data_IF_620009664199
#
_entry.id   IF_620009664199
#
_cell.length_a   1.000
_cell.length_b   1.000
_cell.length_c   1.000
_cell.angle_alpha   90.00
_cell.angle_beta   90.00
_cell.angle_gamma   90.00
#
_symmetry.space_group_name_H-M   'P 1'
#
loop_
_entity.id
_entity.type
_entity.pdbx_description
1 polymer ?
#
# COMPACT_ATOMS: atom_id res chain seq x y z
N UNK A 1 33.51 12.04 -63.18
CA UNK A 1 34.14 12.90 -62.09
C UNK A 1 33.40 14.12 -62.00
N UNK A 2 32.32 14.12 -60.76
CA UNK A 2 31.05 14.48 -60.56
C UNK A 2 30.83 14.54 -58.92
N UNK A 3 31.03 16.07 -58.29
CA UNK A 3 30.93 16.38 -57.48
C UNK A 3 30.39 15.65 -56.06
N UNK A 4 31.06 15.68 -54.95
CA UNK A 4 30.67 15.55 -54.02
C UNK A 4 29.83 16.83 -53.34
N UNK A 5 28.59 16.56 -53.51
CA UNK A 5 27.53 17.81 -52.75
C UNK A 5 27.72 17.77 -51.27
N UNK A 6 27.87 18.08 -50.87
CA UNK A 6 28.20 18.17 -49.39
C UNK A 6 26.44 18.03 -48.30
N UNK A 7 26.32 17.44 -47.81
CA UNK A 7 25.01 16.68 -46.88
C UNK A 7 25.38 17.57 -45.04
N UNK A 8 26.34 18.45 -45.15
CA UNK A 8 26.38 18.72 -44.28
C UNK A 8 25.52 20.38 -43.48
N UNK A 9 24.28 20.10 -43.96
CA UNK A 9 23.45 21.21 -43.79
C UNK A 9 21.84 21.57 -42.98
N UNK A 10 21.77 20.00 -42.11
CA UNK A 10 20.51 19.65 -41.62
C UNK A 10 20.43 18.83 -40.56
N UNK A 11 21.68 18.56 -39.87
CA UNK A 11 22.02 18.01 -38.74
C UNK A 11 22.67 19.11 -37.83
N UNK A 12 21.58 19.11 -36.28
CA UNK A 12 22.31 20.32 -35.49
C UNK A 12 23.26 19.44 -34.85
N UNK A 13 23.34 18.05 -34.51
CA UNK A 13 24.68 17.07 -33.51
C UNK A 13 24.12 15.90 -34.55
N UNK A 14 25.11 15.06 -34.23
CA UNK A 14 24.83 13.67 -34.81
C UNK A 14 26.37 13.08 -33.80
N UNK A 15 25.91 11.83 -33.34
CA UNK A 15 26.49 10.89 -32.44
C UNK A 15 26.20 9.91 -32.75
N UNK A 16 26.80 8.44 -32.72
CA UNK A 16 27.12 6.84 -32.77
C UNK A 16 26.57 6.88 -31.21
N UNK A 17 25.69 6.21 -30.79
CA UNK A 17 25.24 6.05 -29.19
C UNK A 17 25.24 4.18 -29.30
N UNK A 18 25.95 3.81 -28.09
CA UNK A 18 25.56 2.10 -28.21
C UNK A 18 23.96 2.01 -27.10
N UNK A 19 23.28 1.22 -27.62
CA UNK A 19 22.28 0.71 -26.47
C UNK A 19 23.17 0.11 -25.57
N UNK A 20 22.43 0.76 -24.02
CA UNK A 20 22.72 -0.07 -22.55
C UNK A 20 22.29 -0.82 -22.07
N UNK A 21 22.32 -1.32 -20.81
CA UNK A 21 21.05 -2.37 -20.33
C UNK A 21 20.11 -1.17 -19.80
N UNK A 22 20.34 -0.18 -19.67
CA UNK A 22 19.06 0.76 -19.01
C UNK A 22 18.90 1.75 -19.95
N UNK A 23 19.01 1.59 -21.45
CA UNK A 23 18.21 1.97 -22.53
C UNK A 23 19.34 3.20 -23.57
N UNK A 24 18.92 4.11 -24.14
CA UNK A 24 19.47 5.08 -25.08
C UNK A 24 19.78 6.05 -23.90
N UNK A 25 21.17 6.52 -23.69
CA UNK A 25 21.55 7.92 -23.64
C UNK A 25 21.54 8.81 -24.25
N UNK A 26 21.30 10.24 -23.46
CA UNK A 26 22.12 11.18 -24.87
C UNK A 26 23.53 11.56 -24.26
N UNK A 27 23.97 12.22 -25.72
CA UNK A 27 25.55 12.40 -25.29
C UNK A 27 25.85 13.56 -24.52
N UNK A 28 26.56 13.78 -23.70
CA UNK A 28 26.47 14.83 -22.39
C UNK A 28 26.54 15.93 -23.12
N UNK A 29 27.37 16.24 -24.44
CA UNK A 29 27.21 17.04 -25.30
C UNK A 29 25.99 18.14 -25.26
N UNK A 30 25.16 16.71 -25.61
CA UNK A 30 23.80 17.34 -26.34
C UNK A 30 22.66 17.52 -24.99
N UNK A 31 22.78 16.79 -23.77
CA UNK A 31 22.54 17.12 -22.79
C UNK A 31 22.78 18.42 -22.55
N UNK A 32 23.75 19.62 -21.99
CA UNK A 32 24.12 20.56 -21.87
C UNK A 32 23.45 21.30 -22.37
N UNK A 33 23.29 21.13 -24.27
CA UNK A 33 22.86 22.28 -24.56
C UNK A 33 21.59 22.05 -24.58
N UNK A 34 20.71 20.77 -24.26
CA UNK A 34 19.17 20.68 -24.28
C UNK A 34 18.68 20.59 -22.92
N UNK A 35 19.62 20.74 -22.06
CA UNK A 35 18.92 21.04 -20.20
C UNK A 35 19.95 22.17 -19.60
N UNK A 36 20.51 22.30 -19.60
CA UNK A 36 21.24 23.52 -18.63
C UNK A 36 21.10 24.95 -19.42
N UNK A 37 20.24 25.21 -20.74
CA UNK A 37 19.38 26.93 -20.83
C UNK A 37 18.35 26.58 -20.43
N UNK A 38 18.46 28.45 -19.58
CA UNK A 38 16.71 28.57 -19.33
C UNK A 38 15.63 28.89 -19.93
N UNK A 39 15.79 28.78 -21.13
CA UNK A 39 15.24 28.67 -22.03
C UNK A 39 14.20 27.33 -22.81
N UNK A 40 12.85 27.47 -22.94
CA UNK A 40 11.78 26.31 -23.39
C UNK A 40 12.44 25.74 -24.75
N UNK A 41 13.19 24.89 -25.05
CA UNK A 41 13.39 24.23 -26.34
C UNK A 41 12.23 22.77 -26.44
N UNK A 42 11.71 23.00 -28.14
CA UNK A 42 10.68 21.80 -28.40
C UNK A 42 11.30 21.26 -29.09
N UNK A 43 11.25 20.06 -29.70
CA UNK A 43 12.13 19.13 -30.32
C UNK A 43 10.85 18.00 -30.79
N UNK A 44 10.56 18.04 -31.99
CA UNK A 44 10.02 16.31 -32.29
C UNK A 44 11.02 15.08 -32.82
N UNK A 45 10.51 13.69 -32.56
CA UNK A 45 11.09 12.86 -32.58
C UNK A 45 10.79 11.91 -33.32
N UNK A 46 11.43 11.62 -34.10
CA UNK A 46 11.70 10.74 -35.59
C UNK A 46 12.37 9.40 -35.42
N UNK A 47 11.39 8.38 -35.40
CA UNK A 47 12.62 6.76 -35.71
C UNK A 47 12.23 6.55 -36.98
N UNK A 48 12.67 6.67 -38.02
CA UNK A 48 12.76 6.12 -39.07
C UNK A 48 12.48 4.29 -39.33
N UNK A 49 11.80 3.87 -40.09
CA UNK A 49 11.01 2.32 -40.35
C UNK A 49 12.35 1.90 -40.39
N UNK A 50 13.63 1.81 -40.69
CA UNK A 50 14.34 0.53 -40.82
C UNK A 50 15.62 0.87 -39.20
N UNK A 51 15.04 1.88 -38.32
CA UNK A 51 15.67 1.80 -36.93
C UNK A 51 16.85 1.79 -37.20
N UNK A 52 17.73 2.54 -37.99
CA UNK A 52 19.01 2.73 -37.67
C UNK A 52 19.38 4.22 -37.14
N UNK A 53 18.22 5.03 -36.39
CA UNK A 53 19.04 6.73 -36.09
C UNK A 53 17.68 6.90 -35.63
N UNK A 54 17.99 7.68 -34.89
CA UNK A 54 16.78 8.82 -34.01
C UNK A 54 16.78 10.23 -34.24
N UNK A 55 16.07 10.69 -34.73
CA UNK A 55 16.00 11.94 -35.64
C UNK A 55 15.56 13.03 -34.72
N UNK A 56 16.26 14.14 -33.82
CA UNK A 56 16.07 14.97 -32.98
C UNK A 56 15.81 16.42 -33.69
N UNK A 57 14.47 16.59 -34.16
CA UNK A 57 14.41 17.95 -34.94
C UNK A 57 13.90 19.16 -33.52
N UNK A 58 14.74 20.41 -33.81
CA UNK A 58 13.81 21.62 -33.18
C UNK A 58 13.40 21.99 -33.83
N UNK A 59 12.06 22.35 -33.21
CA UNK A 59 11.00 23.21 -33.78
C UNK A 59 10.65 24.17 -32.74
N UNK A 60 9.97 25.45 -33.37
CA UNK A 60 9.36 26.40 -32.87
C UNK A 60 8.13 26.21 -32.16
N UNK A 61 8.32 27.25 -30.86
CA UNK A 61 6.74 26.86 -30.07
C UNK A 61 5.64 27.21 -30.57
N UNK A 62 5.57 28.22 -32.15
CA UNK A 62 4.43 27.73 -32.60
C UNK A 62 4.24 26.56 -33.10
N UNK A 63 5.28 25.56 -34.17
CA UNK A 63 4.93 24.48 -34.81
C UNK A 63 4.45 23.37 -33.81
N UNK A 64 5.22 23.79 -32.66
CA UNK A 64 4.54 22.48 -31.12
C UNK A 64 3.14 22.63 -30.81
N UNK A 65 3.14 23.91 -30.80
CA UNK A 65 1.10 24.00 -30.50
C UNK A 65 0.61 23.68 -31.68
N UNK A 66 1.02 24.15 -33.10
CA UNK A 66 0.50 23.82 -34.13
C UNK A 66 0.16 22.37 -34.61
N UNK A 67 1.36 21.51 -34.16
CA UNK A 67 1.00 19.89 -33.58
C UNK A 67 0.11 19.08 -33.17
N UNK A 68 0.27 20.13 -31.64
CA UNK A 68 -0.94 19.78 -30.79
C UNK A 68 -2.21 20.38 -31.37
N UNK A 69 -2.32 21.06 -31.97
CA UNK A 69 -3.75 21.62 -32.55
C UNK A 69 -4.49 21.23 -33.35
N UNK A 70 -3.57 20.35 -34.32
CA UNK A 70 -4.01 19.84 -35.43
C UNK A 70 -4.43 18.96 -35.06
N UNK A 71 -4.12 18.15 -34.04
CA UNK A 71 -4.79 17.00 -32.78
C UNK A 71 -6.33 17.32 -32.43
N UNK A 72 -7.04 18.67 -32.23
CA UNK A 72 -8.03 19.16 -31.61
C UNK A 72 -9.02 19.53 -32.51
N UNK A 73 -9.02 19.03 -34.16
CA UNK A 73 -9.92 19.67 -35.23
C UNK A 73 -10.97 18.39 -35.39
N UNK A 74 -10.87 17.20 -34.98
CA UNK A 74 -11.95 16.12 -35.23
C UNK A 74 -13.01 15.88 -34.27
N UNK A 75 -14.38 16.43 -34.37
CA UNK A 75 -14.84 16.57 -33.73
C UNK A 75 -15.23 16.09 -32.25
N UNK A 76 -16.75 16.65 -31.97
CA UNK A 76 -16.77 16.42 -29.94
C UNK A 76 -16.02 15.48 -29.27
N UNK A 77 -14.94 15.28 -28.72
CA UNK A 77 -14.43 14.33 -27.62
C UNK A 77 -15.64 14.20 -27.00
N UNK A 78 -15.88 12.86 -27.32
CA UNK A 78 -16.09 11.70 -26.67
C UNK A 78 -15.18 11.26 -26.08
N UNK A 79 -15.21 11.15 -24.76
CA UNK A 79 -14.28 11.39 -23.25
C UNK A 79 -13.33 9.84 -24.45
N UNK A 80 -12.35 10.13 -24.55
CA UNK A 80 -11.26 9.11 -25.22
C UNK A 80 -11.48 8.50 -23.56
N UNK A 81 -12.03 7.41 -23.93
CA UNK A 81 -11.71 6.11 -23.08
C UNK A 81 -10.58 5.73 -22.61
N UNK A 82 -9.95 6.00 -21.52
CA UNK A 82 -9.20 4.94 -21.22
C UNK A 82 -8.94 4.08 -22.01
N UNK A 83 -7.87 3.45 -22.69
CA UNK A 83 -7.37 2.24 -23.40
C UNK A 83 -7.86 1.22 -22.29
N UNK A 84 -9.07 0.88 -21.83
CA UNK A 84 -9.34 -0.14 -21.30
C UNK A 84 -8.89 -1.05 -22.08
N UNK A 85 -7.63 -2.05 -21.84
CA UNK A 85 -7.60 -3.65 -22.51
C UNK A 85 -8.68 -3.79 -22.21
N UNK A 86 -9.91 -3.64 -23.34
CA UNK A 86 -10.87 -4.32 -23.77
C UNK A 86 -10.33 -5.68 -24.53
N UNK A 87 -10.88 -6.50 -23.47
CA UNK A 87 -10.47 -7.99 -24.28
C UNK A 87 -10.03 -8.85 -22.13
N UNK A 88 -10.04 -7.93 -21.37
CA UNK A 88 -9.64 -8.64 -20.50
C UNK A 88 -10.65 -8.14 -19.25
N UNK A 89 -12.12 -9.57 -18.92
CA UNK A 89 -12.59 -9.28 -17.93
C UNK A 89 -11.96 -8.76 -16.76
N UNK A 90 -11.58 -8.18 -16.33
CA UNK A 90 -10.52 -7.92 -15.03
C UNK A 90 -11.25 -6.30 -14.69
N UNK A 91 -11.14 -6.75 -13.52
CA UNK A 91 -11.58 -5.96 -12.36
C UNK A 91 -10.99 -4.60 -12.52
N UNK A 92 -11.43 -3.12 -12.48
CA UNK A 92 -10.61 -2.09 -12.60
C UNK A 92 -9.97 -2.07 -11.04
N UNK A 93 -9.21 -1.42 -10.78
CA UNK A 93 -7.97 -1.01 -9.78
C UNK A 93 -8.96 -0.16 -8.90
N UNK A 94 -8.85 -0.47 -7.31
CA UNK A 94 -9.66 0.10 -6.37
C UNK A 94 -9.03 1.25 -5.66
N UNK A 95 -8.48 2.54 -6.67
CA UNK A 95 -7.47 3.66 -5.76
C UNK A 95 -7.90 4.06 -4.49
N UNK A 96 -9.26 4.43 -4.21
CA UNK A 96 -9.71 4.86 -2.95
C UNK A 96 -9.30 4.35 -1.72
N UNK A 97 -9.23 2.84 -1.85
CA UNK A 97 -8.94 1.80 -1.08
C UNK A 97 -7.37 1.23 -0.74
N UNK A 98 -6.92 1.57 -2.01
CA UNK A 98 -5.17 2.07 -1.80
C UNK A 98 -4.52 3.10 -0.90
N UNK A 99 -4.93 4.23 -1.44
CA UNK A 99 -4.30 5.42 -1.27
C UNK A 99 -5.49 6.16 0.04
N UNK A 100 -5.32 5.08 0.89
CA UNK A 100 -5.94 5.98 2.14
C UNK A 100 -5.41 7.13 3.17
N UNK A 101 -4.20 7.53 3.03
CA UNK A 101 -3.51 8.86 3.37
C UNK A 101 -2.76 9.07 1.99
N UNK A 102 -2.74 10.16 2.09
CA UNK A 102 -2.23 11.49 1.28
C UNK A 102 -0.73 11.35 0.93
N UNK A 103 -0.11 11.40 0.18
CA UNK A 103 1.51 11.57 0.18
C UNK A 103 2.00 12.06 -1.29
N UNK A 104 3.67 12.54 -1.17
CA UNK A 104 3.79 13.22 -1.75
C UNK A 104 4.47 12.19 -3.38
N UNK A 105 3.94 12.96 -5.05
CA UNK A 105 3.99 12.33 -5.86
C UNK A 105 2.84 10.69 -5.98
N UNK A 106 1.67 10.76 -5.25
CA UNK A 106 1.09 10.19 -5.47
C UNK A 106 -0.03 9.78 -6.67
N UNK A 107 0.06 10.75 -7.51
CA UNK A 107 -0.55 10.51 -8.97
C UNK A 107 0.56 9.92 -9.83
N UNK A 108 1.76 9.80 -9.58
CA UNK A 108 3.22 9.41 -10.49
C UNK A 108 3.00 7.71 -9.98
N UNK A 109 3.01 7.47 -8.61
CA UNK A 109 2.95 6.22 -7.69
C UNK A 109 1.72 5.69 -8.76
N UNK A 110 0.30 6.03 -8.51
CA UNK A 110 -1.05 5.64 -8.97
C UNK A 110 -0.70 5.07 -10.93
N UNK A 111 0.11 5.82 -11.80
CA UNK A 111 0.26 5.44 -12.81
C UNK A 111 0.98 4.39 -13.45
N UNK A 112 1.85 4.43 -12.21
CA UNK A 112 2.70 2.80 -12.30
C UNK A 112 1.77 2.04 -11.29
N UNK A 113 1.00 1.69 -10.32
CA UNK A 113 0.54 0.47 -10.28
C UNK A 113 -0.27 0.53 -10.64
N UNK A 114 -1.05 1.33 -11.87
CA UNK A 114 -2.33 0.94 -12.37
C UNK A 114 -1.21 0.17 -13.69
N UNK A 115 -0.11 0.35 -14.01
CA UNK A 115 0.40 -0.54 -15.04
C UNK A 115 0.75 -1.53 -14.94
N UNK A 116 1.52 -1.40 -13.34
CA UNK A 116 1.44 -2.96 -12.96
C UNK A 116 0.31 -3.97 -12.78
N UNK A 117 -0.70 -3.24 -12.09
CA UNK A 117 -2.28 -4.14 -12.20
C UNK A 117 -2.75 -5.20 -13.30
N UNK A 118 -2.39 -4.11 -14.14
CA UNK A 118 -2.93 -4.94 -15.99
C UNK A 118 -1.02 -5.94 -16.27
N UNK A 119 -0.51 -5.99 -15.60
CA UNK A 119 0.48 -6.64 -15.57
C UNK A 119 0.17 -8.49 -14.99
N UNK A 120 -0.11 -7.86 -13.74
CA UNK A 120 -0.64 -9.06 -13.22
C UNK A 120 -2.15 -9.72 -13.99
N UNK A 121 -3.06 -9.21 -14.42
CA UNK A 121 -4.00 -9.29 -15.18
C UNK A 121 -3.63 -10.13 -16.33
N UNK A 122 -2.54 -10.25 -17.15
CA UNK A 122 -2.40 -11.02 -17.89
C UNK A 122 -2.25 -12.27 -17.81
N UNK A 123 -2.34 -13.54 -19.12
CA UNK A 123 -2.65 -14.86 -19.03
C UNK A 123 -1.94 -14.79 -20.28
N UNK A 124 -0.46 -15.37 -19.82
CA UNK A 124 -0.06 -15.53 -18.43
C UNK A 124 0.22 -14.38 -18.00
N UNK A 125 0.31 -14.63 -16.45
CA UNK A 125 1.08 -13.66 -15.27
C UNK A 125 2.29 -13.23 -16.25
N UNK A 126 2.51 -11.43 -16.04
CA UNK A 126 4.21 -10.86 -16.36
C UNK A 126 4.32 -10.51 -15.01
N UNK A 127 4.71 -11.51 -14.13
CA UNK A 127 4.93 -11.64 -12.28
C UNK A 127 6.28 -10.84 -12.72
N UNK A 128 7.26 -10.71 -12.89
CA UNK A 128 8.15 -9.82 -13.50
C UNK A 128 8.75 -8.61 -13.20
N UNK A 129 7.95 -8.46 -14.63
CA UNK A 129 7.63 -6.60 -14.86
C UNK A 129 6.75 -6.25 -13.92
N UNK A 130 5.47 -6.73 -13.67
CA UNK A 130 4.71 -6.44 -12.83
C UNK A 130 5.37 -6.12 -11.23
N UNK A 131 6.03 -7.16 -10.53
CA UNK A 131 6.86 -6.55 -9.61
C UNK A 131 8.06 -6.06 -9.71
N UNK A 132 8.78 -5.41 -11.18
CA UNK A 132 10.16 -4.51 -10.97
C UNK A 132 9.41 -2.92 -11.01
N UNK A 133 7.85 -2.85 -11.64
CA UNK A 133 7.41 -1.68 -11.59
C UNK A 133 7.25 -1.18 -9.49
N UNK A 134 6.73 -2.10 -9.48
CA UNK A 134 6.55 -2.16 -7.69
C UNK A 134 7.95 -1.51 -6.98
N UNK A 135 8.65 -2.52 -7.16
CA UNK A 135 10.26 -2.25 -6.30
C UNK A 135 10.84 -0.93 -7.02
N UNK A 136 10.63 -0.36 -8.30
CA UNK A 136 10.71 0.76 -9.06
C UNK A 136 10.17 1.97 -8.64
N UNK A 137 8.83 1.68 -7.91
CA UNK A 137 8.02 2.56 -7.23
C UNK A 137 8.50 2.72 -5.74
N UNK A 138 8.67 1.89 -4.66
CA UNK A 138 9.36 1.65 -3.59
C UNK A 138 11.28 1.68 -3.66
N UNK A 139 11.63 2.35 -4.75
CA UNK A 139 12.66 2.97 -4.82
C UNK A 139 12.65 4.46 -5.10
N UNK A 140 12.21 4.73 -6.61
CA UNK A 140 11.98 5.59 -6.35
C UNK A 140 12.00 7.18 -6.47
N UNK A 141 10.37 6.83 -5.62
CA UNK A 141 9.86 7.77 -5.27
C UNK A 141 9.96 7.80 -3.18
N UNK A 142 10.51 7.41 -2.79
CA UNK A 142 11.08 7.52 -1.13
C UNK A 142 11.47 8.92 -1.66
N UNK A 143 10.91 9.41 -0.27
CA UNK A 143 11.32 11.32 0.35
C UNK A 143 11.97 10.79 1.37
N UNK A 144 12.77 12.26 1.83
CA UNK A 144 13.62 12.42 3.24
C UNK A 144 12.51 11.94 4.56
N UNK A 145 11.30 11.82 4.26
CA UNK A 145 10.53 12.04 5.37
C UNK A 145 9.88 10.89 5.54
N UNK A 146 10.29 9.99 6.99
CA UNK A 146 9.70 9.18 7.30
C UNK A 146 8.17 8.26 7.27
N UNK A 147 7.51 9.94 7.66
CA UNK A 147 5.89 9.42 7.32
C UNK A 147 5.33 9.01 6.34
N UNK A 148 6.22 9.91 5.13
CA UNK A 148 5.54 10.03 4.10
C UNK A 148 5.97 8.52 3.48
N UNK A 149 7.19 8.15 3.69
CA UNK A 149 7.52 7.17 3.19
C UNK A 149 6.79 5.84 3.97
N UNK A 150 6.58 5.56 5.08
CA UNK A 150 5.44 4.93 5.63
C UNK A 150 4.07 4.72 4.66
N UNK A 151 3.66 5.62 4.18
CA UNK A 151 2.16 6.17 3.75
C UNK A 151 2.56 5.25 2.11
N UNK A 152 3.54 5.96 1.67
CA UNK A 152 3.77 4.75 0.42
C UNK A 152 3.80 3.79 0.50
N UNK A 153 4.42 2.91 1.25
CA UNK A 153 4.53 2.13 1.71
C UNK A 153 3.29 0.91 1.89
N UNK A 154 2.70 1.55 2.93
CA UNK A 154 0.90 0.86 3.05
C UNK A 154 -0.25 1.10 1.75
N UNK A 155 0.45 1.76 1.36
CA UNK A 155 -0.52 2.50 -0.12
C UNK A 155 -0.20 1.03 -0.95
N UNK A 156 1.09 0.98 -1.02
CA UNK A 156 1.78 -0.50 -2.13
C UNK A 156 1.04 -1.66 -1.33
N UNK A 157 1.47 -2.25 -0.45
CA UNK A 157 0.88 -3.36 0.68
C UNK A 157 -1.08 -3.57 0.49
N UNK A 158 -1.55 -2.24 0.46
CA UNK A 158 -3.19 -2.28 0.50
C UNK A 158 -3.27 -2.87 -1.37
N UNK A 159 -2.68 -2.17 -2.30
CA UNK A 159 -2.41 -2.39 -3.47
C UNK A 159 -2.08 -4.10 -3.92
N UNK A 160 -1.35 -4.55 -3.50
CA UNK A 160 -0.19 -5.69 -3.31
C UNK A 160 -1.49 -6.69 -2.62
N UNK A 161 -2.40 -6.05 -1.77
CA UNK A 161 -3.39 -7.07 -1.23
C UNK A 161 -4.87 -7.38 -2.75
N UNK A 162 -4.70 -6.18 -2.95
CA UNK A 162 -5.80 -6.42 -4.13
C UNK A 162 -5.50 -7.33 -4.96
N UNK A 163 -4.19 -7.34 -4.93
CA UNK A 163 -3.76 -8.24 -6.74
C UNK A 163 -3.36 -9.69 -6.00
N UNK A 164 -3.23 -9.89 -4.61
CA UNK A 164 -3.32 -11.65 -4.32
C UNK A 164 -4.89 -12.18 -4.54
N UNK A 165 -5.62 -10.94 -4.08
CA UNK A 165 -7.23 -11.53 -4.02
C UNK A 165 -7.60 -11.38 -5.39
N UNK A 166 -7.87 -11.04 -6.40
CA UNK A 166 -8.17 -11.11 -7.60
C UNK A 166 -7.21 -11.71 -8.69
N UNK A 167 -5.95 -11.81 -7.96
CA UNK A 167 -5.17 -12.79 -9.16
C UNK A 167 -4.24 -13.74 -8.71
N UNK A 168 -4.69 -14.06 -7.36
CA UNK A 168 -4.73 -15.38 -6.37
C UNK A 168 -2.93 -15.30 -6.54
N UNK A 169 -2.35 -14.37 -6.39
CA UNK A 169 -0.59 -14.28 -6.39
C UNK A 169 0.08 -14.54 -5.02
N UNK A 170 -0.53 -15.53 -4.42
CA UNK A 170 -0.03 -15.62 -3.29
C UNK A 170 1.24 -15.31 -2.16
N UNK A 171 2.23 -15.88 -3.18
CA UNK A 171 3.23 -15.81 -2.81
C UNK A 171 3.46 -14.41 -2.67
N UNK A 172 3.08 -13.27 -3.24
CA UNK A 172 3.10 -12.13 -2.64
C UNK A 172 2.78 -11.85 -0.97
N UNK A 173 2.24 -12.75 0.07
CA UNK A 173 2.24 -12.65 1.34
C UNK A 173 3.90 -12.67 1.79
N UNK A 174 4.43 -13.60 1.45
CA UNK A 174 6.00 -13.63 1.91
C UNK A 174 6.84 -12.36 1.69
N UNK A 175 6.53 -12.04 0.17
CA UNK A 175 7.00 -10.79 -0.27
C UNK A 175 6.99 -9.86 -0.09
N UNK A 176 5.61 -9.63 0.37
CA UNK A 176 5.17 -8.07 1.44
C UNK A 176 5.34 -7.95 2.64
N UNK A 177 5.47 -9.67 3.32
CA UNK A 177 6.06 -9.54 4.69
C UNK A 177 7.55 -9.33 5.05
N UNK A 178 8.33 -10.01 3.93
CA UNK A 178 10.03 -10.18 4.19
C UNK A 178 10.47 -8.67 3.16
N UNK A 179 10.01 -7.97 2.49
CA UNK A 179 10.69 -6.71 1.75
C UNK A 179 9.92 -5.46 1.79
N UNK A 180 8.39 -5.49 2.43
CA UNK A 180 7.82 -4.58 2.76
C UNK A 180 7.62 -3.92 3.67
N UNK A 181 6.79 -4.68 4.94
CA UNK A 181 6.77 -4.10 5.91
C UNK A 181 7.46 -3.84 6.68
N UNK A 182 8.70 -4.42 6.64
CA UNK A 182 10.04 -3.98 7.58
C UNK A 182 10.51 -2.34 7.15
N UNK A 183 9.92 -2.25 6.19
CA UNK A 183 10.70 -0.69 5.90
C UNK A 183 9.80 0.55 6.49
N UNK A 184 8.72 0.03 7.36
CA UNK A 184 7.51 0.99 7.66
C UNK A 184 8.07 1.28 8.80
N UNK A 185 8.38 2.64 8.64
CA UNK A 185 9.10 3.38 10.22
C UNK A 185 8.20 4.52 11.28
N UNK A 186 6.47 3.95 10.48
CA UNK A 186 5.58 4.34 11.61
C UNK A 186 5.08 3.14 12.11
N UNK A 187 4.95 3.24 13.56
CA UNK A 187 4.31 2.35 14.09
C UNK A 187 2.89 1.77 14.22
N UNK A 188 1.94 2.90 13.97
CA UNK A 188 0.36 2.85 13.43
C UNK A 188 0.04 1.85 11.89
N UNK A 189 0.95 2.79 10.90
CA UNK A 189 1.11 1.66 9.53
C UNK A 189 1.65 0.38 9.46
N UNK A 190 2.72 0.12 10.38
CA UNK A 190 3.51 -1.07 10.23
C UNK A 190 2.25 -2.05 11.13
N UNK A 191 1.47 -1.70 12.25
CA UNK A 191 0.12 -2.48 12.91
C UNK A 191 -0.79 -2.71 11.85
N UNK A 192 -0.99 -1.50 10.98
CA UNK A 192 -2.33 -1.90 10.36
C UNK A 192 -1.68 -2.52 8.41
N UNK A 193 -0.81 -2.72 8.41
CA UNK A 193 -0.21 -3.49 7.46
C UNK A 193 -0.14 -4.87 7.43
N UNK A 194 0.69 -5.05 9.05
CA UNK A 194 0.26 -6.90 9.56
C UNK A 194 -1.46 -6.77 9.56
N UNK A 195 -2.06 -6.09 10.39
CA UNK A 195 -3.87 -6.77 10.45
C UNK A 195 -4.22 -6.78 9.23
N UNK A 196 -4.14 -6.12 8.03
CA UNK A 196 -4.32 -6.39 6.17
C UNK A 196 -3.78 -7.61 6.33
N UNK A 197 -2.68 -8.04 6.64
CA UNK A 197 -1.71 -9.31 6.06
C UNK A 197 -2.51 -10.71 6.80
N UNK A 198 -2.57 -10.32 8.04
CA UNK A 198 -3.58 -11.20 8.41
C UNK A 198 -4.81 -11.86 8.28
N UNK A 199 -5.65 -10.98 7.82
CA UNK A 199 -6.82 -11.00 7.16
C UNK A 199 -7.19 -12.10 5.60
N UNK A 200 -5.97 -11.12 4.76
CA UNK A 200 -5.63 -12.27 3.45
C UNK A 200 -5.01 -13.35 3.80
N UNK A 201 -4.64 -13.48 4.94
CA UNK A 201 -3.56 -14.86 5.15
C UNK A 201 -4.63 -15.71 5.86
N UNK A 202 -5.69 -15.65 6.45
CA UNK A 202 -6.79 -15.96 6.65
C UNK A 202 -7.57 -16.44 5.60
N UNK A 203 -8.16 -15.56 4.60
CA UNK A 203 -8.98 -16.01 3.66
C UNK A 203 -8.42 -16.64 2.21
N UNK A 204 -6.94 -17.04 2.41
CA UNK A 204 -6.12 -17.99 1.88
C UNK A 204 -5.89 -19.31 2.75
N UNK A 205 -6.61 -19.54 3.89
CA UNK A 205 -6.14 -20.47 4.97
C UNK A 205 -4.66 -20.87 5.17
N UNK A 206 -4.39 -19.72 5.20
CA UNK A 206 -2.33 -19.56 5.51
C UNK A 206 -2.81 -19.42 6.87
N UNK A 207 -2.47 -20.62 8.06
CA UNK A 207 -2.82 -20.24 9.60
C UNK A 207 -1.34 -19.94 10.14
N UNK A 208 -0.49 -20.72 9.42
CA UNK A 208 1.56 -20.67 10.14
C UNK A 208 1.66 -19.23 9.50
N UNK A 209 1.06 -18.72 8.96
CA UNK A 209 1.30 -17.39 8.52
C UNK A 209 0.40 -16.61 9.75
N UNK A 210 -1.05 -16.65 9.88
CA UNK A 210 -1.29 -16.02 10.67
C UNK A 210 -0.67 -15.78 11.93
N UNK A 211 -0.77 -17.37 12.55
CA UNK A 211 0.05 -17.34 13.98
C UNK A 211 1.41 -16.01 13.92
N UNK A 212 2.29 -15.93 12.86
CA UNK A 212 3.46 -15.07 12.80
C UNK A 212 2.80 -13.61 12.85
N UNK A 213 2.52 -13.34 12.10
CA UNK A 213 1.54 -12.28 12.24
C UNK A 213 1.04 -11.48 13.31
N UNK A 214 0.27 -12.69 14.09
CA UNK A 214 -0.87 -11.91 15.19
C UNK A 214 0.61 -11.79 15.98
N UNK A 215 2.09 -12.94 16.43
CA UNK A 215 2.38 -12.77 17.15
C UNK A 215 3.28 -11.32 17.08
N UNK A 216 3.71 -10.75 15.77
CA UNK A 216 4.12 -9.72 15.60
C UNK A 216 3.61 -8.43 16.07
N UNK A 217 2.59 -8.19 16.00
CA UNK A 217 1.01 -7.31 16.28
C UNK A 217 1.46 -7.24 18.06
N UNK A 218 1.11 -8.34 18.40
CA UNK A 218 1.27 -8.25 20.04
C UNK A 218 2.77 -7.22 20.35
N UNK A 219 3.64 -7.98 19.76
CA UNK A 219 4.67 -7.71 20.26
C UNK A 219 5.26 -6.74 20.10
N UNK A 220 4.39 -5.61 19.05
CA UNK A 220 4.34 -4.24 18.78
C UNK A 220 3.69 -3.78 19.30
N UNK A 221 2.22 -4.10 19.88
CA UNK A 221 1.43 -3.57 21.01
C UNK A 221 2.73 -3.51 22.54
N UNK A 222 3.43 -4.26 22.69
CA UNK A 222 4.05 -4.43 23.84
C UNK A 222 5.16 -3.27 23.70
N UNK A 223 5.47 -2.14 22.76
CA UNK A 223 6.54 -1.38 23.02
C UNK A 223 5.34 0.28 22.69
N UNK A 224 4.69 0.08 22.70
CA UNK A 224 3.97 1.15 23.14
C UNK A 224 3.86 1.22 25.05
N UNK A 225 3.87 2.82 24.95
CA UNK A 225 4.51 3.28 27.02
C UNK A 225 3.07 3.47 27.30
N UNK A 226 2.93 3.15 28.56
CA UNK A 226 1.78 3.22 29.49
C UNK A 226 1.03 4.79 29.33
N UNK A 227 1.64 5.59 28.68
CA UNK A 227 1.25 6.79 28.87
C UNK A 227 0.27 6.56 27.45
N UNK A 228 0.48 5.81 26.48
CA UNK A 228 -0.21 5.66 25.22
C UNK A 228 -1.11 4.94 25.27
N UNK A 229 -1.80 4.03 26.42
CA UNK A 229 -3.29 3.45 26.63
C UNK A 229 -4.17 3.41 25.29
N UNK A 230 -4.27 4.69 24.55
CA UNK A 230 -5.42 4.97 23.67
C UNK A 230 -4.79 3.97 22.81
N UNK A 231 -3.66 3.98 22.13
CA UNK A 231 -2.97 3.25 21.34
C UNK A 231 -3.10 2.25 21.44
N UNK A 232 -2.66 1.43 22.63
CA UNK A 232 -3.14 -0.28 23.05
C UNK A 232 -4.19 -0.58 22.69
N UNK A 233 -4.97 -0.28 23.60
CA UNK A 233 -6.57 -0.38 23.33
C UNK A 233 -7.30 -0.15 21.59
N UNK A 234 -6.66 0.52 20.81
CA UNK A 234 -6.94 0.89 19.57
C UNK A 234 -6.53 -0.84 18.60
N UNK A 235 -4.90 -0.79 18.99
CA UNK A 235 -4.33 -1.77 18.56
C UNK A 235 -4.85 -3.48 18.84
N UNK A 236 -5.54 -3.47 19.65
CA UNK A 236 -6.23 -5.01 20.38
C UNK A 236 -7.28 -5.04 19.51
N UNK A 237 -7.96 -3.93 19.54
CA UNK A 237 -9.22 -3.90 19.48
C UNK A 237 -9.76 -4.13 17.55
N UNK A 238 -8.75 -3.62 17.34
CA UNK A 238 -8.16 -3.88 15.70
C UNK A 238 -7.86 -5.39 15.34
N UNK A 239 -7.28 -5.87 15.88
CA UNK A 239 -6.51 -7.44 16.21
C UNK A 239 -8.06 -8.18 16.71
N UNK A 240 -8.81 -7.77 17.24
CA UNK A 240 -9.91 -9.02 17.69
C UNK A 240 -11.01 -8.88 16.76
N UNK A 241 -11.48 -7.48 15.96
CA UNK A 241 -12.28 -7.29 15.54
C UNK A 241 -11.73 -8.03 14.00
N UNK A 242 -10.87 -8.16 13.41
CA UNK A 242 -9.97 -8.40 12.51
C UNK A 242 -10.20 -10.07 12.66
N UNK A 243 -9.97 -10.69 13.98
CA UNK A 243 -9.68 -12.33 14.35
C UNK A 243 -10.92 -12.87 14.33
N UNK A 244 -12.17 -12.02 14.75
CA UNK A 244 -13.68 -12.85 15.41
C UNK A 244 -14.31 -13.35 14.85
N UNK A 245 -14.06 -12.99 12.71
CA UNK A 245 -14.80 -13.69 12.00
C UNK A 245 -14.08 -15.26 11.37
N UNK A 246 -13.11 -15.23 11.91
CA UNK A 246 -12.10 -16.72 11.28
C UNK A 246 -11.68 -17.62 12.15
N UNK A 247 -11.97 -18.75 12.15
CA UNK A 247 -11.84 -19.90 13.11
C UNK A 247 -10.11 -19.83 13.36
N UNK A 248 -9.85 -19.49 14.24
CA UNK A 248 -8.71 -18.71 14.86
C UNK A 248 -8.18 -20.23 15.74
N UNK A 249 -7.43 -20.64 15.67
CA UNK A 249 -6.53 -21.80 16.55
C UNK A 249 -6.42 -21.48 17.90
N UNK A 250 -7.19 -22.20 18.56
CA UNK A 250 -7.27 -22.10 19.98
C UNK A 250 -5.75 -21.71 21.17
N UNK A 251 -4.58 -22.26 20.62
CA UNK A 251 -3.25 -21.77 21.29
C UNK A 251 -2.97 -19.81 20.83
N UNK A 252 -3.52 -19.41 19.94
CA UNK A 252 -3.81 -18.14 19.56
C UNK A 252 -4.42 -17.07 20.25
N UNK A 253 -6.07 -18.07 20.60
CA UNK A 253 -6.95 -16.95 20.82
C UNK A 253 -6.69 -16.91 22.45
N UNK A 254 -5.67 -18.14 23.21
CA UNK A 254 -5.73 -18.09 24.26
C UNK A 254 -4.02 -17.11 24.55
N UNK A 255 -3.49 -16.83 23.42
CA UNK A 255 -2.12 -15.60 23.60
C UNK A 255 -2.79 -14.49 23.65
N UNK A 256 -3.81 -14.20 22.91
CA UNK A 256 -4.61 -12.90 22.56
C UNK A 256 -5.38 -13.21 24.14
N UNK A 257 -5.79 -13.74 24.62
CA UNK A 257 -7.03 -13.66 25.88
C UNK A 257 -5.14 -13.29 27.18
N UNK A 258 -4.32 -14.12 27.03
CA UNK A 258 -3.56 -13.82 28.39
C UNK A 258 -2.83 -12.39 28.06
N UNK A 259 -2.69 -12.01 26.73
CA UNK A 259 -2.52 -10.42 26.39
C UNK A 259 -3.27 -9.58 27.15
N UNK A 260 -5.05 -9.79 26.87
CA UNK A 260 -5.58 -8.89 26.92
C UNK A 260 -6.01 -8.80 28.82
N UNK A 261 -5.95 -9.82 29.55
CA UNK A 261 -5.91 -10.45 31.33
C UNK A 261 -4.68 -9.52 31.59
N UNK A 262 -3.56 -9.63 30.95
CA UNK A 262 -2.12 -8.53 31.31
C UNK A 262 -2.44 -7.01 31.37
N UNK A 263 -2.69 -6.73 29.87
CA UNK A 263 -3.37 -5.20 30.10
C UNK A 263 -4.13 -5.17 31.22
N UNK A 264 -5.35 -5.96 31.61
CA UNK A 264 -6.42 -5.73 32.18
C UNK A 264 -6.23 -4.95 33.85
N UNK A 265 -5.29 -5.93 34.09
CA UNK A 265 -4.32 -5.79 35.08
C UNK A 265 -3.60 -4.82 35.64
N UNK A 266 -2.73 -4.18 34.36
CA UNK A 266 -2.04 -3.02 33.94
C UNK A 266 -2.25 -1.82 34.46
N UNK A 267 -3.64 -2.09 33.55
CA UNK A 267 -4.58 -0.47 33.18
C UNK A 267 -5.09 -0.11 34.92
N UNK A 268 -4.84 1.28 35.07
CA UNK A 268 -4.84 2.36 36.14
C UNK A 268 -6.81 2.49 35.81
N UNK A 269 -7.18 2.72 34.62
CA UNK A 269 -8.35 3.39 34.12
C UNK A 269 -9.83 2.52 33.98
N UNK A 270 -10.81 2.67 34.28
CA UNK A 270 -12.00 1.55 34.23
C UNK A 270 -12.34 1.56 33.29
N UNK A 271 -12.19 2.53 32.10
CA UNK A 271 -12.74 2.96 30.33
C UNK A 271 -12.07 1.41 29.89
N UNK A 272 -10.26 1.84 30.22
CA UNK A 272 -9.61 0.41 29.48
C UNK A 272 -10.31 -0.86 30.31
N UNK A 273 -10.01 -1.23 31.50
CA UNK A 273 -10.70 -2.33 32.02
C UNK A 273 -11.88 -2.83 31.53
N UNK A 274 -13.06 -2.02 31.44
CA UNK A 274 -14.52 -2.38 30.75
C UNK A 274 -14.14 -2.62 28.88
N UNK A 275 -13.15 -2.29 28.53
CA UNK A 275 -12.67 -2.47 27.06
C UNK A 275 -12.30 -3.70 26.99
N UNK A 276 -11.72 -3.77 27.79
CA UNK A 276 -10.86 -5.57 27.63
C UNK A 276 -12.01 -6.53 27.88
N UNK A 277 -12.85 -6.46 28.64
CA UNK A 277 -13.72 -7.39 29.36
C UNK A 277 -14.80 -7.46 27.72
N UNK A 278 -15.04 -6.40 27.09
CA UNK A 278 -15.91 -6.46 25.75
C UNK A 278 -15.22 -6.95 24.77
N UNK A 279 -13.43 -7.08 24.77
CA UNK A 279 -12.71 -7.85 23.70
C UNK A 279 -12.60 -9.58 24.21
N UNK A 280 -12.42 -9.42 25.41
CA UNK A 280 -12.94 -11.10 26.01
C UNK A 280 -14.08 -11.95 25.25
N UNK A 281 -15.34 -11.18 25.63
CA UNK A 281 -16.33 -11.11 25.83
C UNK A 281 -16.68 -11.37 23.88
N UNK A 282 -15.95 -10.65 22.84
CA UNK A 282 -15.93 -10.97 21.82
C UNK A 282 -15.02 -12.71 21.14
N UNK A 283 -14.41 -12.54 21.90
CA UNK A 283 -13.33 -13.70 21.48
C UNK A 283 -14.10 -14.89 22.05
N UNK A 284 -15.62 -14.67 23.00
CA UNK A 284 -15.57 -15.57 23.22
C UNK A 284 -15.28 -16.46 24.73
N UNK A 285 -14.37 -15.61 25.62
CA UNK A 285 -14.12 -16.31 26.67
C UNK A 285 -14.95 -15.65 27.87
N UNK A 286 -16.20 -16.07 27.75
CA UNK A 286 -16.81 -15.46 28.69
C UNK A 286 -16.38 -15.54 29.76
N UNK A 287 -16.38 -16.61 30.27
CA UNK A 287 -15.73 -16.72 31.99
C UNK A 287 -15.00 -15.90 32.40
N UNK A 288 -13.63 -15.90 31.71
CA UNK A 288 -12.90 -14.64 32.19
C UNK A 288 -12.77 -12.99 31.80
N UNK A 289 -14.06 -13.00 30.91
CA UNK A 289 -15.08 -11.25 31.18
C UNK A 289 -15.89 -11.35 32.13
N UNK A 290 -16.45 -12.32 32.68
CA UNK A 290 -17.23 -12.55 33.99
C UNK A 290 -16.84 -12.28 34.74
N UNK A 291 -15.87 -13.43 35.00
CA UNK A 291 -14.78 -12.87 36.37
C UNK A 291 -14.16 -11.45 36.34
N UNK A 292 -13.80 -11.10 35.39
CA UNK A 292 -12.93 -9.56 35.38
C UNK A 292 -14.12 -8.43 35.59
N UNK A 293 -15.12 -8.65 35.59
CA UNK A 293 -16.80 -7.74 35.43
C UNK A 293 -17.31 -8.01 36.60
N UNK A 294 -16.85 -9.05 37.55
CA UNK A 294 -17.43 -9.17 38.86
C UNK A 294 -16.03 -8.30 39.82
N UNK A 295 -15.03 -8.26 39.34
CA UNK A 295 -13.98 -8.36 39.99
C UNK A 295 -13.83 -6.40 40.32
N UNK A 296 -14.07 -6.10 38.63
CA UNK A 296 -14.57 -4.66 38.65
C UNK A 296 -15.88 -3.52 39.61
N UNK A 297 -16.32 -4.45 39.41
CA UNK A 297 -17.61 -3.78 40.37
C UNK A 297 -17.37 -4.04 41.29
N UNK A 298 -16.90 -4.91 41.96
CA UNK A 298 -16.55 -4.68 43.75
C UNK A 298 -15.26 -4.08 43.73
N UNK A 299 -14.59 -3.56 43.16
CA UNK A 299 -13.38 -2.55 43.43
C UNK A 299 -13.68 -0.83 43.14
N UNK A 300 -14.86 -0.71 42.39
CA UNK A 300 -15.69 0.63 41.95
C UNK A 300 -15.84 1.23 43.25
N UNK A 301 -16.18 2.60 43.46
CA UNK A 301 -16.80 3.45 44.26
C UNK A 301 -18.12 3.50 44.54
N UNK A 302 -19.19 3.60 45.15
CA UNK A 302 -20.76 2.78 45.02
C UNK A 302 -21.31 4.44 44.20
N UNK A 303 -20.24 5.36 44.24
CA UNK A 303 -20.74 6.55 43.10
C UNK A 303 -20.33 6.52 42.03
N UNK A 304 -19.32 5.20 41.63
CA UNK A 304 -18.97 5.57 40.33
C UNK A 304 -20.15 5.09 39.16
N UNK A 305 -20.07 6.69 38.20
CA UNK A 305 -21.31 6.35 36.71
C UNK A 305 -20.66 5.06 36.14
N UNK A 306 -19.65 4.19 36.61
CA UNK A 306 -19.45 3.06 35.34
C UNK A 306 -20.33 1.80 36.46
N UNK A 307 -20.81 2.00 37.71
CA UNK A 307 -21.09 0.61 37.90
C UNK A 307 -22.42 0.40 37.34
N UNK A 308 -23.28 0.90 36.63
CA UNK A 308 -24.72 0.92 35.88
C UNK A 308 -24.32 -0.14 34.41
N UNK A 309 -22.85 1.00 34.05
CA UNK A 309 -22.49 -0.58 33.06
C UNK A 309 -21.55 -1.49 32.82
N UNK A 310 -20.96 -1.37 34.27
CA UNK A 310 -20.63 -2.94 34.61
C UNK A 310 -21.15 -3.50 34.73
N UNK A 311 -22.44 -4.03 35.72
CA UNK A 311 -23.65 -4.63 35.99
C UNK A 311 -24.51 -4.91 34.53
N UNK A 312 -24.70 -4.16 33.88
CA UNK A 312 -25.46 -4.35 32.46
C UNK A 312 -24.29 -5.49 31.72
N UNK A 313 -22.68 -5.60 31.59
CA UNK A 313 -22.20 -6.19 30.61
C UNK A 313 -22.14 -7.68 31.80
N UNK A 314 -22.04 -7.87 32.92
CA UNK A 314 -22.23 -8.67 33.90
C UNK A 314 -23.21 -9.82 33.57
N UNK A 315 -24.24 -8.60 33.85
CA UNK A 315 -25.88 -9.78 33.59
C UNK A 315 -25.68 -10.39 32.22
N UNK A 316 -25.33 -9.38 31.22
CA UNK A 316 -25.61 -9.68 29.60
C UNK A 316 -24.55 -11.27 29.57
N UNK A 317 -23.63 -11.56 30.18
CA UNK A 317 -22.22 -12.47 30.18
C UNK A 317 -23.16 -13.14 30.67
N UNK A 318 -23.40 -13.26 32.25
CA UNK A 318 -24.10 -14.52 33.27
C UNK A 318 -25.57 -15.11 32.43
N UNK A 319 -25.74 -14.83 31.85
CA UNK A 319 -26.94 -15.13 30.48
C UNK A 319 -26.43 -16.56 29.19
N UNK A 320 -25.03 -15.52 28.85
CA UNK A 320 -24.44 -16.71 27.66
C UNK A 320 -24.31 -18.26 28.04
N UNK A 321 -24.34 -19.00 27.18
CA UNK A 321 -23.83 -20.39 27.40
C UNK A 321 -22.11 -20.18 27.88
N UNK A 322 -21.96 -21.19 28.23
CA UNK A 322 -20.37 -21.63 28.50
C UNK A 322 -19.30 -22.33 27.29
#
# INVERSE_FOLDING_TARGET
MEEKKNTDENNYFEAIVKKTKTGITLPKELREVLFESDSEIYFKLVVPKEKNQIILNIISKDIAEETLNKKTNNEPIKKVKKNKLKNLNVREPKWAEYFVYDFENRDKVQSILESAYYKFAKTPVNFDDAIGRIKYTLISFLSPTKTENAKLYYSVIRFLIDVIQNFKQYNLIEWIYEKVIPNIDSKFLYELALLDLIEVSYKIKNVEKVEILIKEVLESIDKYNKSEWYNIMSSLNQLVKKIKNYETPINILNLIKNKLIKYENEADVDDYKIQIIELLEILKFIEDAYRLADNLLKSLPPESIKLAEIRKIRNRLKEKPL
#
